data_IF_369007671827
#
_entry.id   IF_369007671827
#
_cell.length_a   1.000
_cell.length_b   1.000
_cell.length_c   1.000
_cell.angle_alpha   90.00
_cell.angle_beta   90.00
_cell.angle_gamma   90.00
#
_symmetry.space_group_name_H-M   'P 1'
#
loop_
_entity.id
_entity.type
_entity.pdbx_description
1 polymer ?
#
# COMPACT_ATOMS: atom_id res chain seq x y z
N UNK A 1 33.16 -3.50 49.80
CA UNK A 1 31.58 -3.03 49.96
C UNK A 1 31.42 -2.48 49.12
N UNK A 2 30.38 -2.23 48.48
CA UNK A 2 30.01 -0.64 47.33
C UNK A 2 28.57 -0.92 47.07
N UNK A 3 27.73 -0.95 48.29
CA UNK A 3 26.44 -0.61 48.40
C UNK A 3 26.27 0.65 48.83
N UNK A 4 26.15 1.64 48.29
CA UNK A 4 25.96 2.90 49.22
C UNK A 4 24.41 2.70 49.48
N UNK A 5 24.11 2.81 51.05
CA UNK A 5 23.18 2.12 51.82
C UNK A 5 22.31 3.85 52.09
N UNK A 6 22.78 4.71 50.96
CA UNK A 6 22.07 6.33 50.99
C UNK A 6 20.40 6.10 50.21
N UNK A 7 20.87 5.10 49.73
CA UNK A 7 19.24 4.77 48.37
C UNK A 7 18.61 3.70 49.30
N UNK A 8 17.12 3.99 50.11
CA UNK A 8 15.97 3.15 49.93
C UNK A 8 15.50 2.07 49.10
N UNK A 9 15.31 1.05 49.52
CA UNK A 9 14.50 0.18 48.49
C UNK A 9 13.39 0.97 47.74
N UNK A 10 13.21 1.88 48.34
CA UNK A 10 11.65 2.73 48.03
C UNK A 10 12.61 3.44 46.34
N UNK A 11 13.80 3.94 46.64
CA UNK A 11 13.95 5.03 45.40
C UNK A 11 14.12 4.23 44.41
N UNK A 12 14.97 2.58 44.39
CA UNK A 12 14.81 1.45 43.36
C UNK A 12 13.66 1.37 42.94
N UNK A 13 12.27 1.75 43.46
CA UNK A 13 11.33 1.29 43.18
C UNK A 13 10.90 2.57 42.35
N UNK A 14 10.92 3.59 42.79
CA UNK A 14 10.44 4.69 41.94
C UNK A 14 11.36 5.08 40.85
N UNK A 15 12.67 4.61 40.84
CA UNK A 15 13.26 4.33 39.64
C UNK A 15 13.25 3.40 38.31
N UNK A 16 12.64 2.34 38.83
CA UNK A 16 12.61 1.65 38.46
C UNK A 16 10.40 1.95 37.14
N UNK A 17 10.12 2.49 38.43
CA UNK A 17 8.43 3.04 37.67
C UNK A 17 8.60 4.20 36.97
N UNK A 18 9.34 4.99 37.02
CA UNK A 18 10.03 5.92 35.80
C UNK A 18 10.28 5.55 34.61
N UNK A 19 11.66 4.50 34.81
CA UNK A 19 11.95 3.59 33.44
C UNK A 19 11.01 3.29 33.42
N UNK A 20 10.11 2.21 33.50
CA UNK A 20 8.88 1.59 32.81
C UNK A 20 7.99 2.58 32.45
N UNK A 21 7.53 3.82 33.30
CA UNK A 21 6.37 5.40 32.64
C UNK A 21 7.10 5.52 31.54
N UNK A 22 8.54 5.74 31.10
CA UNK A 22 9.31 6.08 29.94
C UNK A 22 8.92 5.03 28.72
N UNK A 23 9.41 3.95 28.90
CA UNK A 23 9.29 3.07 28.18
C UNK A 23 7.55 2.67 27.38
N UNK A 24 6.53 3.09 28.64
CA UNK A 24 5.42 2.80 28.08
C UNK A 24 4.53 4.36 27.23
N UNK A 25 5.42 5.43 27.44
CA UNK A 25 4.95 6.71 26.92
C UNK A 25 6.03 6.19 25.27
N UNK A 26 6.92 5.94 25.25
CA UNK A 26 7.83 5.95 24.13
C UNK A 26 6.97 4.74 23.37
N UNK A 27 6.59 3.80 23.98
CA UNK A 27 5.51 2.71 23.02
C UNK A 27 4.21 3.40 22.88
N UNK A 28 3.33 3.85 23.59
CA UNK A 28 2.21 4.58 23.10
C UNK A 28 2.50 5.60 21.88
N UNK A 29 3.20 6.67 22.28
CA UNK A 29 3.85 7.30 21.08
C UNK A 29 3.73 6.99 19.69
N UNK A 30 4.52 5.95 19.71
CA UNK A 30 5.14 4.94 18.38
C UNK A 30 3.80 4.91 17.99
N UNK A 31 2.84 4.09 19.07
CA UNK A 31 1.43 3.85 18.29
C UNK A 31 0.57 4.95 18.31
N UNK A 32 0.38 6.28 18.43
CA UNK A 32 -0.42 7.15 18.50
C UNK A 32 -0.40 7.56 16.39
N UNK A 33 -1.65 7.06 16.38
CA UNK A 33 -2.20 6.70 14.62
C UNK A 33 -1.77 7.98 14.00
N UNK A 34 -1.67 9.69 14.43
CA UNK A 34 -1.91 10.63 14.48
C UNK A 34 -0.16 10.89 14.04
N UNK A 35 0.84 10.44 14.97
CA UNK A 35 2.16 10.59 14.64
C UNK A 35 2.79 9.78 13.00
N UNK A 36 2.55 8.80 13.39
CA UNK A 36 2.18 7.65 11.69
C UNK A 36 1.45 8.41 10.67
N UNK A 37 0.45 10.11 10.71
CA UNK A 37 -0.08 9.53 9.67
C UNK A 37 0.82 11.67 9.27
N UNK A 38 1.51 12.17 10.48
CA UNK A 38 2.29 12.96 9.96
C UNK A 38 3.54 12.60 9.67
N UNK A 39 3.86 11.72 9.98
CA UNK A 39 5.24 11.19 9.50
C UNK A 39 5.65 10.23 7.97
N UNK A 40 4.19 9.32 7.77
CA UNK A 40 4.12 8.31 7.27
C UNK A 40 3.73 9.08 5.83
N UNK A 41 3.33 10.72 5.49
CA UNK A 41 2.52 10.76 4.44
C UNK A 41 1.32 10.42 3.59
N UNK A 42 0.64 10.73 2.59
CA UNK A 42 -0.27 10.45 1.96
C UNK A 42 0.37 9.87 0.38
N UNK A 43 -0.32 8.95 0.08
CA UNK A 43 0.29 8.54 -1.28
C UNK A 43 -0.05 9.18 -2.13
N UNK A 44 0.56 9.72 -2.93
CA UNK A 44 0.50 10.76 -3.77
C UNK A 44 1.66 11.13 -4.93
N UNK A 45 0.17 11.01 -5.83
CA UNK A 45 0.58 11.05 -7.51
C UNK A 45 1.25 12.10 -7.90
N UNK A 46 2.29 11.91 -8.40
CA UNK A 46 3.19 12.13 -9.31
C UNK A 46 3.66 12.53 -10.45
N UNK A 47 3.36 11.92 -10.92
CA UNK A 47 3.20 11.50 -12.85
C UNK A 47 2.42 11.02 -13.71
N UNK A 48 1.13 11.52 -13.81
CA UNK A 48 0.30 11.13 -14.59
C UNK A 48 0.06 11.68 -16.63
N UNK A 49 0.01 10.19 -17.12
CA UNK A 49 -0.21 10.66 -18.80
C UNK A 49 1.05 11.73 -19.09
N UNK A 50 2.31 11.23 -18.80
CA UNK A 50 4.22 11.75 -18.44
C UNK A 50 4.08 13.17 -18.66
N UNK A 51 2.83 13.74 -17.71
CA UNK A 51 3.01 14.97 -17.00
C UNK A 51 3.41 14.87 -15.81
N UNK A 52 4.83 15.71 -15.08
CA UNK A 52 5.06 15.78 -13.96
C UNK A 52 3.92 16.77 -12.93
N UNK A 53 3.57 16.19 -11.95
CA UNK A 53 2.80 17.37 -10.90
C UNK A 53 4.17 17.80 -9.82
N UNK A 54 4.69 19.03 -10.68
CA UNK A 54 5.38 19.99 -9.22
C UNK A 54 5.05 20.27 -7.74
N UNK A 55 3.91 20.44 -7.98
CA UNK A 55 2.88 20.92 -6.77
C UNK A 55 3.32 19.61 -5.59
N UNK A 56 2.87 18.13 -6.32
CA UNK A 56 2.67 16.77 -6.01
C UNK A 56 3.81 16.58 -5.26
N UNK A 57 5.32 16.65 -6.07
CA UNK A 57 6.28 16.28 -6.13
C UNK A 57 7.14 17.46 -4.60
N UNK A 58 6.39 18.80 -4.47
CA UNK A 58 7.10 19.86 -3.39
C UNK A 58 5.89 19.58 -2.20
N UNK A 59 4.82 18.89 -2.10
CA UNK A 59 4.03 17.99 -1.40
C UNK A 59 5.24 16.98 -0.34
N UNK A 60 6.19 16.06 -1.45
CA UNK A 60 6.56 15.15 -0.47
C UNK A 60 8.46 15.34 -0.70
N UNK A 61 8.34 16.54 -0.23
CA UNK A 61 10.09 16.88 -0.80
C UNK A 61 10.86 16.16 -1.78
N UNK A 62 10.43 15.92 -2.76
CA UNK A 62 11.26 15.40 -4.24
C UNK A 62 11.41 16.38 -5.05
N UNK A 63 12.51 15.90 -5.17
CA UNK A 63 13.04 16.67 -6.89
C UNK A 63 13.54 15.89 -7.60
N UNK A 64 13.38 16.97 -8.66
CA UNK A 64 13.07 15.99 -10.02
C UNK A 64 14.28 14.89 -10.17
N UNK A 65 15.67 15.19 -9.58
CA UNK A 65 16.63 14.30 -9.52
C UNK A 65 16.11 13.27 -9.03
N UNK A 66 15.65 13.11 -7.74
CA UNK A 66 15.13 11.72 -6.99
C UNK A 66 14.25 11.03 -7.49
N UNK A 67 13.02 11.66 -8.72
CA UNK A 67 12.57 10.94 -9.30
C UNK A 67 13.04 10.09 -10.73
N UNK A 68 14.51 10.86 -11.07
CA UNK A 68 14.72 10.24 -12.12
C UNK A 68 15.73 9.07 -11.50
N UNK A 69 16.12 9.34 -10.48
CA UNK A 69 16.73 8.14 -10.06
C UNK A 69 15.82 7.02 -9.15
N UNK A 70 14.32 7.64 -8.88
CA UNK A 70 13.85 6.20 -8.52
C UNK A 70 13.32 5.58 -9.86
N UNK A 71 12.97 6.19 -10.85
CA UNK A 71 12.68 5.66 -11.60
C UNK A 71 13.75 4.72 -12.96
N UNK A 72 14.59 5.29 -12.61
CA UNK A 72 16.19 4.28 -13.24
C UNK A 72 16.22 3.20 -12.24
N UNK A 73 16.13 3.07 -11.11
CA UNK A 73 16.30 1.96 -10.23
C UNK A 73 15.08 1.40 -10.49
N UNK A 74 14.33 1.11 -10.75
CA UNK A 74 13.34 0.31 -11.74
C UNK A 74 13.24 0.02 -12.97
N UNK A 75 14.62 0.12 -13.28
CA UNK A 75 14.74 -0.27 -14.61
C UNK A 75 13.88 0.99 -16.12
N UNK A 76 13.32 2.14 -15.49
CA UNK A 76 13.00 2.93 -16.63
C UNK A 76 13.68 4.09 -16.64
N UNK A 77 14.79 4.35 -17.93
CA UNK A 77 15.44 5.08 -18.60
C UNK A 77 14.77 6.46 -19.08
N UNK A 78 13.50 6.50 -19.18
CA UNK A 78 12.55 7.61 -20.08
C UNK A 78 11.52 7.74 -19.18
N UNK A 79 11.44 8.73 -19.04
CA UNK A 79 9.77 9.64 -18.63
C UNK A 79 8.78 9.20 -19.28
N UNK A 80 8.97 9.16 -20.84
CA UNK A 80 7.92 9.09 -21.30
C UNK A 80 6.72 7.27 -21.76
N UNK A 81 7.98 6.60 -21.01
CA UNK A 81 7.43 4.74 -20.69
C UNK A 81 6.63 5.44 -19.47
N UNK A 82 6.63 6.40 -18.48
CA UNK A 82 5.65 6.37 -17.47
C UNK A 82 4.55 6.65 -17.86
N UNK A 83 3.12 6.12 -17.70
CA UNK A 83 2.18 6.52 -17.74
C UNK A 83 1.21 6.80 -16.16
N UNK A 84 1.80 6.48 -15.23
CA UNK A 84 1.84 6.94 -13.87
C UNK A 84 2.93 6.36 -12.85
N UNK A 85 2.91 7.27 -12.04
CA UNK A 85 4.23 7.18 -10.79
C UNK A 85 3.31 8.18 -9.36
N UNK A 86 3.09 6.91 -8.67
CA UNK A 86 2.84 7.22 -7.12
C UNK A 86 4.45 7.25 -5.95
N UNK A 87 4.00 8.25 -5.06
CA UNK A 87 5.01 8.15 -4.15
C UNK A 87 4.15 7.41 -2.75
N UNK A 88 4.90 5.96 -2.30
CA UNK A 88 4.04 5.63 -1.50
C UNK A 88 4.03 6.28 -0.24
N UNK A 89 3.98 5.71 1.24
CA UNK A 89 4.15 6.46 2.38
C UNK A 89 5.54 5.82 2.62
N UNK A 90 5.90 4.74 2.48
CA UNK A 90 7.05 4.09 2.88
C UNK A 90 8.60 4.46 1.78
N UNK A 91 8.31 5.72 1.63
CA UNK A 91 9.17 6.20 0.26
C UNK A 91 9.55 5.29 -1.18
N UNK A 92 8.60 3.99 -0.99
CA UNK A 92 8.70 3.76 -2.47
C UNK A 92 7.68 4.15 -3.55
N UNK A 93 8.28 4.62 -4.59
CA UNK A 93 7.37 5.10 -6.06
C UNK A 93 6.99 3.25 -6.47
N UNK A 94 6.00 3.58 -7.01
CA UNK A 94 4.88 2.92 -7.76
C UNK A 94 5.15 3.10 -9.00
N UNK A 95 4.86 2.58 -10.20
CA UNK A 95 5.48 3.35 -11.63
C UNK A 95 4.66 2.07 -12.41
N UNK A 96 4.06 2.85 -13.29
CA UNK A 96 3.29 1.91 -14.28
C UNK A 96 3.81 2.35 -15.65
N UNK A 97 3.93 1.63 -16.06
CA UNK A 97 4.47 2.23 -17.45
C UNK A 97 3.58 1.90 -18.58
N UNK A 98 3.70 2.72 -19.70
CA UNK A 98 3.32 2.63 -21.16
C UNK A 98 3.20 1.54 -21.77
N UNK A 99 2.18 0.52 -21.64
CA UNK A 99 1.56 0.05 -22.25
C UNK A 99 1.71 -1.75 -20.93
N UNK A 100 2.38 -1.23 -19.88
CA UNK A 100 1.89 -2.00 -18.63
C UNK A 100 0.51 -2.64 -18.95
N UNK A 101 0.08 -3.66 -18.82
CA UNK A 101 -1.40 -3.80 -18.79
C UNK A 101 -1.94 -3.14 -17.63
N UNK A 102 -3.45 -2.35 -17.74
CA UNK A 102 -3.93 -1.73 -16.80
C UNK A 102 -4.17 -2.65 -15.89
N UNK A 103 -3.86 -2.32 -14.56
CA UNK A 103 -4.22 -2.72 -13.00
C UNK A 103 -5.22 -4.00 -13.21
N UNK A 104 -5.13 -5.17 -13.18
CA UNK A 104 -6.16 -6.30 -13.77
C UNK A 104 -7.18 -5.98 -12.22
N UNK A 105 -8.25 -5.74 -12.63
CA UNK A 105 -9.28 -5.26 -11.77
C UNK A 105 -9.30 -6.74 -11.18
N UNK A 106 -9.29 -6.76 -9.62
CA UNK A 106 -9.38 -7.87 -8.94
C UNK A 106 -10.90 -7.67 -8.88
N UNK A 107 -11.71 -8.78 -9.33
CA UNK A 107 -13.13 -9.35 -9.37
C UNK A 107 -13.84 -10.41 -8.02
N UNK A 108 -12.84 -11.07 -8.22
CA UNK A 108 -12.93 -12.35 -7.22
C UNK A 108 -11.81 -12.18 -6.40
N UNK A 109 -11.51 -12.19 -4.81
CA UNK A 109 -10.61 -12.25 -3.90
C UNK A 109 -10.97 -12.93 -2.79
N UNK A 110 -10.39 -14.35 -2.96
CA UNK A 110 -10.26 -15.29 -1.69
C UNK A 110 -11.60 -15.84 -1.47
N UNK A 111 -12.44 -15.79 -2.20
CA UNK A 111 -14.02 -16.35 -2.98
C UNK A 111 -14.94 -15.41 -2.66
N UNK A 112 -14.47 -14.07 -2.48
CA UNK A 112 -14.99 -13.30 -2.57
C UNK A 112 -16.07 -11.98 -3.70
N UNK A 113 -16.53 -11.57 -3.59
CA UNK A 113 -17.01 -11.05 -5.04
C UNK A 113 -16.38 -9.65 -4.93
N UNK A 114 -15.81 -8.92 -5.70
CA UNK A 114 -15.50 -7.22 -5.18
C UNK A 114 -16.71 -6.56 -6.22
N UNK A 115 -18.03 -6.56 -5.65
CA UNK A 115 -18.90 -5.81 -5.79
C UNK A 115 -18.88 -4.09 -6.34
N UNK A 116 -17.84 -3.37 -5.08
CA UNK A 116 -17.23 -1.85 -5.80
C UNK A 116 -16.59 -2.04 -7.30
N UNK A 117 -15.56 -3.14 -7.11
CA UNK A 117 -14.96 -2.85 -9.01
C UNK A 117 -15.80 -3.35 -9.84
N UNK A 118 -16.94 -4.31 -9.52
CA UNK A 118 -17.47 -4.79 -10.97
C UNK A 118 -18.88 -3.47 -10.88
N UNK A 119 -19.26 -2.67 -10.33
CA UNK A 119 -19.65 -1.83 -10.33
C UNK A 119 -18.86 -0.54 -11.46
N UNK A 120 -17.98 -0.13 -10.99
CA UNK A 120 -16.71 0.41 -11.45
C UNK A 120 -15.89 0.54 -13.13
N UNK A 121 -16.44 -0.84 -13.12
CA UNK A 121 -16.51 -1.74 -14.54
C UNK A 121 -17.75 -1.31 -15.08
N UNK A 122 -18.78 -1.22 -14.37
CA UNK A 122 -20.39 -1.18 -15.05
C UNK A 122 -20.63 -2.74 -15.24
N UNK A 123 -20.18 -3.88 -14.42
CA UNK A 123 -20.52 -4.97 -14.93
C UNK A 123 -21.20 -5.64 -13.83
N UNK A 124 -22.27 -6.63 -13.84
CA UNK A 124 -22.94 -6.66 -12.95
C UNK A 124 -22.86 -8.41 -12.70
N UNK A 125 -23.21 -8.85 -10.64
CA UNK A 125 -22.85 -10.03 -10.45
C UNK A 125 -23.48 -11.08 -11.03
N UNK A 126 -24.61 -11.33 -11.76
CA UNK A 126 -25.10 -11.84 -12.89
C UNK A 126 -23.96 -12.44 -13.89
N UNK A 127 -23.32 -10.89 -14.44
CA UNK A 127 -22.48 -10.45 -15.67
C UNK A 127 -21.60 -11.93 -15.06
N UNK A 128 -21.02 -11.51 -14.15
CA UNK A 128 -19.57 -12.24 -13.63
C UNK A 128 -19.98 -14.38 -13.21
N UNK A 129 -21.08 -14.30 -12.63
CA UNK A 129 -21.85 -15.92 -12.31
C UNK A 129 -21.54 -16.66 -13.72
N UNK A 130 -22.32 -15.97 -14.74
CA UNK A 130 -22.50 -16.42 -15.80
C UNK A 130 -20.76 -16.51 -16.86
N UNK A 131 -20.18 -15.50 -16.53
CA UNK A 131 -18.44 -15.92 -17.15
C UNK A 131 -17.85 -17.16 -16.61
N UNK A 132 -18.11 -17.03 -14.85
CA UNK A 132 -17.08 -18.11 -14.41
C UNK A 132 -17.98 -19.39 -14.92
N UNK A 133 -19.36 -19.66 -14.78
CA UNK A 133 -20.19 -20.71 -15.63
C UNK A 133 -19.72 -21.39 -16.81
N UNK A 134 -19.27 -20.29 -17.82
CA UNK A 134 -18.75 -20.63 -19.24
C UNK A 134 -17.81 -21.00 -18.74
N UNK A 135 -16.87 -20.95 -18.08
CA UNK A 135 -15.45 -21.30 -17.33
C UNK A 135 -15.29 -22.72 -17.09
N UNK A 136 -16.50 -23.11 -16.26
CA UNK A 136 -16.67 -24.69 -15.76
C UNK A 136 -16.35 -23.61 -13.99
N UNK A 137 -16.44 -22.45 -13.74
CA UNK A 137 -15.65 -22.42 -12.08
C UNK A 137 -17.73 -22.06 -11.67
N UNK A 138 -18.66 -23.34 -11.15
CA UNK A 138 -19.88 -22.91 -10.23
C UNK A 138 -20.22 -22.27 -9.25
N UNK A 139 -18.66 -22.36 -8.52
CA UNK A 139 -18.61 -21.99 -6.80
C UNK A 139 -17.66 -21.01 -7.03
N UNK A 140 -17.84 -19.95 -6.85
CA UNK A 140 -16.78 -18.31 -6.28
C UNK A 140 -16.46 -18.88 -5.28
N UNK A 141 -16.40 -19.51 -4.34
CA UNK A 141 -15.75 -20.01 -2.97
C UNK A 141 -14.58 -20.53 -3.69
N UNK A 142 -14.41 -21.20 -4.28
CA UNK A 142 -13.61 -21.97 -5.02
C UNK A 142 -11.81 -21.27 -5.69
N UNK A 143 -12.33 -20.06 -6.10
CA UNK A 143 -11.81 -19.13 -6.03
C UNK A 143 -10.81 -18.58 -5.37
N UNK A 144 -9.47 -18.26 -5.20
CA UNK A 144 -8.75 -17.78 -5.00
C UNK A 144 -8.63 -16.06 -5.83
N UNK A 145 -8.36 -16.12 -7.17
CA UNK A 145 -8.46 -14.70 -7.24
C UNK A 145 -8.59 -15.03 -8.95
N UNK A 146 -9.85 -13.46 -9.14
CA UNK A 146 -10.51 -13.68 -10.51
C UNK A 146 -10.17 -12.05 -11.11
N UNK A 147 -9.07 -11.96 -12.41
CA UNK A 147 -8.78 -10.38 -12.98
C UNK A 147 -10.05 -10.53 -14.00
N UNK A 148 -10.02 -9.19 -14.07
CA UNK A 148 -11.02 -8.69 -15.25
C UNK A 148 -9.95 -8.01 -16.20
N UNK A 149 -9.39 -8.44 -17.31
CA UNK A 149 -8.85 -7.38 -18.53
C UNK A 149 -9.58 -7.50 -19.90
N UNK A 150 -10.41 -6.28 -20.00
CA UNK A 150 -10.61 -5.80 -21.21
C UNK A 150 -11.62 -6.51 -22.23
N UNK A 151 -12.44 -7.17 -20.97
CA UNK A 151 -13.49 -8.29 -21.46
C UNK A 151 -12.96 -9.90 -21.15
N UNK A 152 -12.01 -10.21 -20.75
CA UNK A 152 -11.20 -11.66 -20.68
C UNK A 152 -11.40 -12.00 -18.77
N UNK A 153 -11.87 -12.60 -18.31
CA UNK A 153 -11.93 -13.20 -17.36
C UNK A 153 -11.06 -13.85 -16.94
N UNK A 154 -9.84 -13.84 -16.58
CA UNK A 154 -9.18 -15.09 -16.28
C UNK A 154 -9.03 -15.64 -14.21
N UNK A 155 -8.91 -16.74 -14.26
CA UNK A 155 -9.76 -17.54 -13.03
C UNK A 155 -8.37 -18.00 -12.27
N UNK A 156 -7.58 -18.37 -10.84
CA UNK A 156 -7.38 -19.06 -10.61
C UNK A 156 -7.83 -19.86 -9.11
N UNK A 157 -8.11 -20.70 -9.16
CA UNK A 157 -8.89 -22.06 -8.25
C UNK A 157 -7.64 -22.18 -7.34
N UNK A 158 -8.37 -22.66 -5.89
CA UNK A 158 -7.54 -22.76 -4.93
C UNK A 158 -6.45 -24.55 -4.99
N UNK A 159 -6.99 -24.97 -6.00
CA UNK A 159 -7.17 -27.07 -6.20
C UNK A 159 -8.65 -27.75 -6.27
#
# INVERSE_FOLDING_TARGET
MIYNSSISILQYEVILLMWTILVLTLKWLHNIRFVKCLIDGKPTLLIKHEKIDLEACRSVDLFGVDVTLKLRSQGIFQMKQVERAVQEQNDQLIVVQMGDENPKYLIVTDGVIQVEVLESLGCSEEWLIDNLGKQGHDNVANIFIAEYDKGAVTVVTYE
#
